data_IF_877164122266
#
_entry.id   IF_877164122266
#
_cell.length_a   1.000
_cell.length_b   1.000
_cell.length_c   1.000
_cell.angle_alpha   90.00
_cell.angle_beta   90.00
_cell.angle_gamma   90.00
#
_symmetry.space_group_name_H-M   'P 1'
#
loop_
_entity.id
_entity.type
_entity.pdbx_description
1 polymer ?
#
# COMPACT_ATOMS: atom_id res chain seq x y z
N UNK A 1 28.29 21.70 43.24
CA UNK A 1 26.92 22.14 42.91
C UNK A 1 26.55 23.17 42.26
N UNK A 2 25.36 23.25 41.38
CA UNK A 2 25.02 23.86 39.86
C UNK A 2 25.80 23.12 38.86
N UNK A 3 24.76 22.08 38.11
CA UNK A 3 23.87 22.59 37.12
C UNK A 3 24.49 23.40 36.18
N UNK A 4 24.06 23.67 34.91
CA UNK A 4 23.09 22.63 33.80
C UNK A 4 23.74 23.30 32.35
N UNK A 5 23.42 22.34 31.55
CA UNK A 5 22.50 22.32 30.70
C UNK A 5 23.05 21.58 29.77
N UNK A 6 21.86 20.65 29.19
CA UNK A 6 21.47 19.79 27.91
C UNK A 6 21.21 20.51 26.97
N UNK A 7 22.22 19.98 26.10
CA UNK A 7 21.87 20.66 24.65
C UNK A 7 21.04 19.09 23.56
N UNK A 8 20.17 19.13 23.65
CA UNK A 8 18.86 18.21 23.17
C UNK A 8 19.57 18.51 21.71
N UNK A 9 19.80 17.58 21.04
CA UNK A 9 20.34 17.61 19.58
C UNK A 9 18.81 17.84 18.52
N UNK A 10 18.30 19.03 18.48
CA UNK A 10 17.35 19.28 17.77
C UNK A 10 17.98 18.27 15.44
N UNK A 11 17.70 17.02 15.84
CA UNK A 11 17.84 16.86 14.48
C UNK A 11 17.29 17.23 13.19
N UNK A 12 17.85 18.12 12.28
CA UNK A 12 17.74 18.35 11.17
C UNK A 12 17.55 17.40 10.12
N UNK A 13 16.65 16.51 9.67
CA UNK A 13 16.34 15.40 8.68
C UNK A 13 17.28 15.47 7.60
N UNK A 14 17.99 14.59 7.34
CA UNK A 14 18.99 14.42 6.13
C UNK A 14 18.24 14.94 4.55
N UNK A 15 18.70 15.11 3.72
CA UNK A 15 17.84 15.59 2.29
C UNK A 15 18.03 14.17 1.75
N UNK A 16 18.40 12.99 2.08
CA UNK A 16 18.19 11.54 1.24
C UNK A 16 16.70 11.01 2.29
N UNK A 17 17.07 11.29 3.13
CA UNK A 17 15.31 11.09 4.11
C UNK A 17 14.50 11.89 3.78
N UNK A 18 14.49 13.39 3.46
CA UNK A 18 13.33 13.91 2.99
C UNK A 18 13.06 13.18 1.28
N UNK A 19 13.95 13.30 0.44
CA UNK A 19 13.36 12.23 -1.08
C UNK A 19 13.11 10.70 -0.20
N UNK A 20 13.89 10.04 0.52
CA UNK A 20 12.61 8.44 0.79
C UNK A 20 11.13 8.97 1.01
N UNK A 21 10.86 9.93 2.34
CA UNK A 21 9.74 9.93 2.22
C UNK A 21 8.68 10.37 1.08
N UNK A 22 9.43 11.35 0.47
CA UNK A 22 8.52 11.99 -1.19
C UNK A 22 8.26 10.27 -1.96
N UNK A 23 9.28 9.29 -1.98
CA UNK A 23 8.99 8.30 -2.88
C UNK A 23 8.38 7.60 -1.58
N UNK A 24 8.38 7.06 -0.53
CA UNK A 24 7.21 6.41 -0.05
C UNK A 24 5.92 7.05 -0.58
N UNK A 25 6.04 8.26 0.08
CA UNK A 25 4.50 8.74 -0.31
C UNK A 25 3.72 8.66 -1.59
N UNK A 26 5.08 8.92 -2.96
CA UNK A 26 4.23 8.93 -3.72
C UNK A 26 4.19 6.67 -4.34
N UNK A 27 4.40 6.07 -3.98
CA UNK A 27 4.72 5.12 -3.98
C UNK A 27 3.32 4.33 -3.38
N UNK A 28 3.19 4.90 -2.03
CA UNK A 28 2.09 4.44 -1.60
C UNK A 28 0.42 4.89 -1.83
N UNK A 29 0.50 5.84 -2.41
CA UNK A 29 -0.85 6.66 -3.37
C UNK A 29 -0.88 5.47 -4.37
N UNK A 30 0.49 5.36 -5.29
CA UNK A 30 0.06 4.44 -6.59
C UNK A 30 -0.13 3.38 -6.09
N UNK A 31 0.25 2.35 -5.10
CA UNK A 31 -0.26 1.31 -4.66
C UNK A 31 -1.61 1.05 -4.03
N UNK A 32 -2.39 2.22 -3.32
CA UNK A 32 -3.50 1.84 -3.19
C UNK A 32 -4.74 2.44 -4.77
N UNK A 33 -4.04 3.47 -5.15
CA UNK A 33 -4.70 3.94 -6.80
C UNK A 33 -5.06 2.17 -7.46
N UNK A 34 -3.74 1.82 -7.52
CA UNK A 34 -3.63 0.28 -8.07
C UNK A 34 -4.55 -0.67 -7.87
N UNK A 35 -4.41 -1.25 -5.86
CA UNK A 35 -5.52 -1.90 -5.88
C UNK A 35 -6.56 -1.59 -5.59
N UNK A 36 -7.29 -0.39 -5.35
CA UNK A 36 -8.55 -0.38 -5.43
C UNK A 36 -9.24 0.26 -6.79
N UNK A 37 -8.73 0.14 -7.90
CA UNK A 37 -9.09 -0.09 -9.12
C UNK A 37 -9.22 -1.57 -9.26
N UNK A 38 -8.49 -2.54 -8.72
CA UNK A 38 -8.45 -4.10 -8.90
C UNK A 38 -9.70 -4.42 -8.41
N UNK A 39 -10.28 -3.57 -7.33
CA UNK A 39 -11.50 -3.93 -7.02
C UNK A 39 -12.95 -3.63 -7.40
N UNK A 40 -12.63 -2.31 -8.17
CA UNK A 40 -13.85 -1.58 -8.70
C UNK A 40 -14.76 -2.62 -9.50
N UNK A 41 -14.10 -3.85 -9.87
CA UNK A 41 -14.89 -4.75 -11.39
C UNK A 41 -14.67 -4.24 -12.46
N UNK A 42 -14.00 -3.26 -12.77
CA UNK A 42 -13.34 -2.55 -14.28
C UNK A 42 -11.91 -3.43 -14.51
N UNK A 43 -12.09 -3.58 -15.64
CA UNK A 43 -10.86 -3.99 -16.74
C UNK A 43 -10.04 -2.63 -16.31
N UNK A 44 -8.40 -2.73 -15.80
CA UNK A 44 -7.64 -1.79 -16.18
C UNK A 44 -7.38 -1.15 -17.24
N UNK A 45 -7.77 0.05 -17.57
CA UNK A 45 -7.25 0.84 -19.11
C UNK A 45 -5.78 0.29 -19.42
N UNK A 46 -6.14 0.03 -20.70
CA UNK A 46 -4.12 -0.81 -21.19
C UNK A 46 -3.71 0.63 -21.14
N UNK A 47 -2.84 1.14 -21.03
CA UNK A 47 -1.93 2.58 -21.07
C UNK A 47 -1.01 1.71 -22.26
N UNK A 48 -1.18 2.60 -23.11
CA UNK A 48 0.13 2.54 -24.27
C UNK A 48 1.72 2.93 -23.78
N UNK A 49 2.75 2.45 -24.28
CA UNK A 49 3.77 2.93 -23.45
C UNK A 49 4.52 3.90 -24.27
N UNK A 50 4.79 4.95 -23.41
CA UNK A 50 5.64 6.38 -24.20
C UNK A 50 7.21 6.18 -23.81
N UNK A 51 7.31 6.50 -24.76
CA UNK A 51 9.05 6.73 -24.84
C UNK A 51 9.84 8.10 -24.42
N UNK A 52 8.54 9.20 -24.04
CA UNK A 52 8.48 10.78 -23.87
C UNK A 52 7.88 10.01 -22.06
N UNK A 53 8.68 11.19 -20.45
CA UNK A 53 8.23 10.79 -19.42
C UNK A 53 7.25 12.12 -19.05
N UNK A 54 6.07 11.70 -18.74
CA UNK A 54 5.10 12.97 -18.51
C UNK A 54 5.22 12.90 -17.17
N UNK A 55 5.38 14.31 -15.97
CA UNK A 55 5.70 14.55 -15.22
C UNK A 55 4.61 13.77 -14.11
N UNK A 56 3.69 13.18 -14.79
CA UNK A 56 2.89 12.68 -13.26
C UNK A 56 3.57 11.23 -13.02
N UNK A 57 4.44 10.68 -13.98
CA UNK A 57 4.65 8.96 -14.13
C UNK A 57 5.58 8.79 -13.12
N UNK A 58 5.10 8.89 -12.53
CA UNK A 58 6.16 8.49 -10.94
C UNK A 58 6.23 6.68 -10.80
N UNK A 59 7.58 5.88 -10.70
CA UNK A 59 8.11 5.05 -10.87
C UNK A 59 7.68 4.35 -12.31
N UNK A 60 7.95 5.11 -13.54
CA UNK A 60 7.84 5.19 -15.06
C UNK A 60 6.79 3.58 -15.13
N UNK A 61 5.54 4.52 -14.03
CA UNK A 61 4.13 3.76 -14.38
C UNK A 61 2.70 4.72 -14.82
N UNK A 62 2.13 4.81 -15.71
CA UNK A 62 0.90 5.15 -15.63
C UNK A 62 -0.18 4.78 -14.58
N UNK A 63 -0.31 5.45 -13.96
CA UNK A 63 -1.88 4.99 -12.94
C UNK A 63 -2.40 5.95 -12.87
N UNK A 64 -3.87 5.34 -13.28
CA UNK A 64 -4.70 6.64 -13.41
C UNK A 64 -4.95 7.05 -11.99
N UNK A 65 -5.70 8.43 -11.92
CA UNK A 65 -5.78 8.91 -10.71
C UNK A 65 -7.69 9.16 -10.11
N UNK A 66 -7.73 7.99 -9.58
CA UNK A 66 -9.46 8.71 -8.97
C UNK A 66 -9.23 9.11 -8.00
N UNK A 67 -10.31 10.52 -8.19
CA UNK A 67 -9.73 11.73 -7.62
C UNK A 67 -10.47 11.60 -6.09
N UNK A 68 -11.25 10.88 -5.95
CA UNK A 68 -12.13 10.39 -5.03
C UNK A 68 -11.09 10.01 -3.39
N UNK A 69 -10.18 8.63 -4.19
CA UNK A 69 -9.04 8.34 -3.57
C UNK A 69 -8.01 9.17 -3.58
N UNK A 70 -7.59 10.24 -4.32
CA UNK A 70 -6.48 11.27 -4.37
C UNK A 70 -7.17 12.45 -2.99
N UNK A 71 -8.12 12.38 -2.62
CA UNK A 71 -8.64 13.00 -1.54
C UNK A 71 -8.75 12.63 -0.46
N UNK A 72 -9.38 11.10 -0.20
CA UNK A 72 -9.30 10.49 0.76
C UNK A 72 -8.23 9.98 1.41
N UNK A 73 -6.73 10.38 0.96
CA UNK A 73 -5.41 10.00 0.82
C UNK A 73 -4.52 11.11 1.70
N UNK A 74 -5.20 12.15 0.46
CA UNK A 74 -4.72 13.49 1.33
C UNK A 74 -5.26 13.83 2.38
N UNK A 75 -6.42 13.70 2.62
CA UNK A 75 -7.06 14.26 3.94
C UNK A 75 -7.18 13.39 5.51
N UNK A 76 -6.76 11.83 5.10
CA UNK A 76 -7.24 11.14 5.92
C UNK A 76 -5.33 10.24 6.16
N UNK A 77 -4.67 10.73 5.85
CA UNK A 77 -3.08 10.02 5.71
C UNK A 77 -2.01 11.48 5.87
N UNK A 78 -1.98 11.65 7.42
CA UNK A 78 -0.63 12.64 7.19
C UNK A 78 0.31 11.91 7.43
N UNK A 79 1.00 10.72 7.76
CA UNK A 79 2.48 10.19 7.89
C UNK A 79 2.14 9.07 7.08
N UNK A 80 3.29 8.76 6.02
CA UNK A 80 3.65 7.37 5.28
C UNK A 80 4.74 6.15 5.95
N UNK A 81 4.97 5.28 6.11
CA UNK A 81 6.14 5.15 6.59
C UNK A 81 7.55 5.23 5.70
N UNK A 82 8.90 5.70 6.23
CA UNK A 82 8.89 5.28 7.29
C UNK A 82 8.55 6.23 8.75
N UNK A 83 7.56 7.47 8.46
CA UNK A 83 7.24 8.32 9.57
C UNK A 83 6.23 7.90 10.30
N UNK A 84 5.40 6.51 10.08
CA UNK A 84 4.61 5.74 10.96
C UNK A 84 5.21 4.20 10.66
N UNK A 85 4.65 3.54 11.50
CA UNK A 85 5.28 2.24 11.23
C UNK A 85 4.79 0.94 9.59
N UNK A 86 3.04 1.35 9.46
CA UNK A 86 2.67 1.15 8.63
C UNK A 86 1.70 1.67 8.26
N UNK A 87 1.43 1.27 6.50
CA UNK A 87 0.11 1.88 6.10
C UNK A 87 -0.53 0.70 5.65
N UNK A 88 -1.79 0.56 6.14
CA UNK A 88 -2.62 -0.38 6.02
C UNK A 88 -3.72 -0.18 4.90
N UNK A 89 -4.32 -0.99 4.06
CA UNK A 89 -5.47 -0.55 2.91
C UNK A 89 -5.90 -1.98 3.58
N UNK A 90 -7.21 -2.16 3.61
CA UNK A 90 -8.47 -3.28 3.96
C UNK A 90 -9.80 -3.02 3.06
N UNK A 91 -10.33 -4.33 2.82
CA UNK A 91 -11.33 -4.57 2.17
C UNK A 91 -12.07 -5.60 3.04
N UNK A 92 -13.09 -5.07 3.13
CA UNK A 92 -14.63 -5.51 3.45
C UNK A 92 -15.68 -5.67 2.95
N UNK A 93 -16.54 -6.66 2.90
CA UNK A 93 -17.39 -7.04 1.73
C UNK A 93 -18.71 -6.88 2.79
N UNK A 94 -19.34 -5.94 2.38
CA UNK A 94 -20.57 -5.56 3.00
C UNK A 94 -21.97 -6.19 2.55
N UNK A 95 -22.63 -6.91 3.11
CA UNK A 95 -23.80 -7.46 2.80
C UNK A 95 -25.06 -6.25 2.39
N UNK A 96 -25.98 -6.44 1.80
CA UNK A 96 -27.62 -6.08 1.85
C UNK A 96 -28.05 -6.08 2.81
N UNK A 97 -27.74 -7.26 4.02
CA UNK A 97 -28.17 -7.56 5.02
C UNK A 97 -27.55 -6.57 6.00
N UNK A 98 -26.64 -5.78 5.76
CA UNK A 98 -25.82 -5.31 6.72
C UNK A 98 -24.58 -5.81 7.47
N UNK A 99 -24.44 -6.73 7.59
CA UNK A 99 -23.11 -7.76 7.73
C UNK A 99 -21.75 -6.80 7.22
N UNK A 100 -20.67 -7.04 7.60
CA UNK A 100 -19.38 -6.62 7.10
C UNK A 100 -18.23 -7.39 7.36
N UNK A 101 -17.67 -8.32 6.22
CA UNK A 101 -16.90 -9.32 6.29
C UNK A 101 -15.78 -8.92 5.76
N UNK A 102 -14.14 -8.35 6.76
CA UNK A 102 -12.79 -8.71 6.01
C UNK A 102 -12.95 -9.87 5.29
N UNK A 103 -12.51 -9.18 3.79
CA UNK A 103 -11.66 -10.21 2.86
C UNK A 103 -9.97 -10.20 2.95
N UNK A 104 -9.45 -9.07 2.76
CA UNK A 104 -8.37 -8.92 2.33
C UNK A 104 -7.33 -7.24 2.90
N UNK A 105 -6.21 -7.62 3.47
CA UNK A 105 -5.93 -6.33 3.98
C UNK A 105 -4.23 -6.55 3.58
N UNK A 106 -3.88 -5.25 2.47
CA UNK A 106 -2.76 -4.97 1.74
C UNK A 106 -1.82 -4.12 3.07
N UNK A 107 -0.90 -4.69 3.83
CA UNK A 107 0.18 -4.04 4.84
C UNK A 107 1.74 -3.37 3.78
N UNK A 108 1.54 -2.12 3.76
CA UNK A 108 3.24 -1.72 3.80
C UNK A 108 3.74 -1.53 4.81
N UNK A 109 5.24 -1.70 5.07
CA UNK A 109 6.15 -1.60 6.18
C UNK A 109 7.47 -1.19 5.30
N UNK A 110 7.89 -0.89 6.66
CA UNK A 110 9.48 -0.28 6.53
C UNK A 110 10.10 -0.54 7.70
N UNK A 111 11.45 -1.74 7.25
CA UNK A 111 12.04 -2.25 8.52
C UNK A 111 13.12 -1.28 8.56
N UNK A 112 13.15 -0.16 9.75
CA UNK A 112 14.29 0.86 9.85
C UNK A 112 15.71 0.41 10.19
N UNK A 113 15.93 -0.96 10.74
CA UNK A 113 16.56 -1.55 11.39
C UNK A 113 18.01 -2.01 10.28
N UNK A 114 16.91 -2.31 9.41
CA UNK A 114 17.89 -3.10 8.12
C UNK A 114 17.88 -1.95 6.46
N UNK A 115 17.87 -0.64 7.16
CA UNK A 115 18.06 -0.31 5.75
C UNK A 115 19.26 0.30 5.83
N UNK A 116 19.72 -0.05 4.59
CA UNK A 116 21.36 0.50 4.51
C UNK A 116 21.64 1.98 3.56
N UNK A 117 21.76 2.76 4.20
CA UNK A 117 22.37 3.96 3.95
C UNK A 117 23.42 4.33 3.08
N UNK A 118 23.69 3.31 2.24
CA UNK A 118 24.50 3.48 0.99
C UNK A 118 23.40 3.19 -0.17
N UNK A 119 22.72 3.07 -0.15
CA UNK A 119 21.65 2.93 -1.79
C UNK A 119 21.53 4.51 -2.10
N UNK A 120 21.84 4.21 -3.17
CA UNK A 120 21.45 5.26 -4.02
C UNK A 120 19.83 5.93 -4.51
N UNK A 121 19.45 6.76 -3.48
CA UNK A 121 18.01 6.75 -3.43
C UNK A 121 17.12 7.19 -4.93
N UNK A 122 17.87 8.37 -5.08
CA UNK A 122 17.41 8.64 -7.14
C UNK A 122 17.11 7.73 -8.14
N UNK A 123 18.50 6.57 -7.74
CA UNK A 123 18.62 5.45 -8.99
C UNK A 123 17.80 3.97 -8.53
N UNK A 124 18.74 3.14 -7.40
CA UNK A 124 18.75 1.74 -6.96
C UNK A 124 17.49 1.72 -6.06
N UNK A 125 16.45 2.85 -5.59
CA UNK A 125 15.29 2.75 -4.92
C UNK A 125 14.28 3.11 -5.64
N UNK A 126 14.52 3.96 -6.64
CA UNK A 126 13.34 4.21 -7.37
C UNK A 126 13.36 3.35 -8.41
N UNK A 127 13.96 2.27 -9.17
CA UNK A 127 13.89 1.15 -10.15
C UNK A 127 13.37 0.08 -9.42
N UNK A 128 13.87 0.00 -7.77
CA UNK A 128 13.23 -1.04 -7.18
C UNK A 128 11.91 -0.60 -6.52
N UNK A 129 11.65 0.10 -6.56
CA UNK A 129 10.42 0.66 -5.99
C UNK A 129 9.16 0.52 -7.30
N UNK A 130 9.62 0.55 -8.29
CA UNK A 130 8.98 0.50 -10.03
C UNK A 130 8.97 -1.06 -10.23
N UNK A 131 9.61 -1.38 -9.78
CA UNK A 131 9.42 -3.05 -9.84
C UNK A 131 8.71 -3.60 -9.00
N UNK A 132 8.75 -3.59 -7.08
CA UNK A 132 8.19 -3.04 -6.85
C UNK A 132 6.30 -3.43 -6.73
N UNK A 133 5.64 -1.86 -7.56
CA UNK A 133 4.45 -1.25 -7.54
C UNK A 133 4.10 -2.62 -9.05
N UNK A 134 4.83 -2.55 -10.52
CA UNK A 134 4.34 -3.50 -11.16
C UNK A 134 4.06 -4.99 -10.34
N UNK A 135 4.54 -5.91 -9.55
CA UNK A 135 4.64 -6.67 -8.77
C UNK A 135 2.99 -7.01 -8.13
N UNK A 136 2.81 -5.40 -7.59
CA UNK A 136 1.39 -5.12 -6.47
C UNK A 136 0.47 -5.18 -7.53
N UNK A 137 0.61 -4.31 -8.48
CA UNK A 137 -0.28 -4.35 -9.81
C UNK A 137 -1.01 -5.55 -10.05
N UNK A 138 0.30 -6.89 -10.68
CA UNK A 138 -0.20 -7.87 -10.69
C UNK A 138 -0.92 -8.61 -9.43
N UNK A 139 -0.34 -8.86 -8.37
CA UNK A 139 -0.66 -9.50 -7.27
C UNK A 139 -2.22 -9.11 -6.91
N UNK A 140 -2.51 -7.92 -7.06
CA UNK A 140 -3.80 -7.33 -6.59
C UNK A 140 -5.11 -8.13 -7.57
N UNK A 141 -4.86 -8.83 -8.81
CA UNK A 141 -5.77 -9.57 -9.98
C UNK A 141 -5.33 -10.87 -9.57
N UNK A 142 -4.63 -11.75 -8.49
CA UNK A 142 -4.40 -12.75 -8.04
C UNK A 142 -4.91 -13.80 -6.84
N UNK A 143 -5.37 -12.31 -6.16
CA UNK A 143 -5.80 -12.25 -4.90
C UNK A 143 -7.26 -13.42 -4.82
N UNK A 144 -7.67 -14.06 -4.09
CA UNK A 144 -9.51 -14.73 -3.98
C UNK A 144 -9.95 -13.48 -3.64
N UNK A 145 -10.07 -12.43 -3.58
CA UNK A 145 -10.75 -11.56 -2.99
C UNK A 145 -11.39 -11.23 -4.88
N UNK A 146 -9.92 -10.33 -5.29
CA UNK A 146 -10.28 -10.57 -7.06
C UNK A 146 -11.01 -11.67 -7.65
N UNK A 147 -10.71 -12.69 -7.69
CA UNK A 147 -11.12 -13.71 -8.02
C UNK A 147 -12.42 -14.29 -7.96
N UNK A 148 -13.29 -14.26 -6.87
CA UNK A 148 -14.79 -14.66 -6.75
C UNK A 148 -15.72 -13.40 -6.30
N UNK A 149 -14.74 -12.29 -6.12
CA UNK A 149 -16.18 -11.40 -5.30
C UNK A 149 -15.97 -9.78 -5.97
N UNK A 150 -15.25 -9.38 -6.98
CA UNK A 150 -14.47 -8.15 -7.22
C UNK A 150 -16.07 -8.60 -8.60
N UNK A 151 -16.39 -9.36 -9.70
CA UNK A 151 -17.39 -9.47 -10.62
C UNK A 151 -18.31 -9.95 -10.10
N UNK A 152 -18.56 -10.06 -9.04
CA UNK A 152 -19.74 -10.71 -8.65
C UNK A 152 -20.48 -9.54 -7.28
N UNK A 153 -20.13 -8.87 -7.06
CA UNK A 153 -20.65 -7.25 -6.32
C UNK A 153 -22.38 -6.86 -7.12
N UNK A 154 -23.39 -6.60 -6.30
CA UNK A 154 -24.51 -5.98 -6.58
C UNK A 154 -24.72 -5.37 -5.16
N UNK A 155 -25.70 -4.23 -5.19
CA UNK A 155 -26.42 -3.48 -3.75
C UNK A 155 -27.51 -4.56 -3.64
N UNK A 156 -27.82 -5.46 -4.21
CA UNK A 156 -28.93 -6.53 -3.96
C UNK A 156 -28.56 -7.53 -3.16
N UNK A 157 -26.77 -7.66 -3.16
CA UNK A 157 -26.24 -8.80 -2.69
C UNK A 157 -25.10 -8.57 -1.55
N UNK A 158 -23.85 -8.13 -2.30
CA UNK A 158 -23.07 -7.23 -1.77
C UNK A 158 -22.05 -6.45 -2.28
N UNK A 159 -21.18 -5.53 -1.81
CA UNK A 159 -20.70 -4.64 -2.06
C UNK A 159 -19.21 -4.71 -1.56
N UNK A 160 -17.86 -4.20 -2.29
CA UNK A 160 -16.76 -4.25 -1.84
C UNK A 160 -16.36 -2.74 -1.53
N UNK A 161 -16.27 -2.72 -0.06
CA UNK A 161 -15.72 -1.06 0.60
C UNK A 161 -14.30 -1.50 0.99
N UNK A 162 -13.62 -0.32 0.77
CA UNK A 162 -12.41 0.04 1.10
C UNK A 162 -12.48 0.95 2.38
N UNK A 163 -10.94 0.80 3.14
CA UNK A 163 -10.91 1.76 4.34
C UNK A 163 -9.53 1.29 4.72
N UNK A 164 -9.52 2.17 6.27
CA UNK A 164 -8.60 1.84 7.31
C UNK A 164 -9.25 1.06 8.51
N UNK A 165 -9.30 -0.32 8.32
CA UNK A 165 -9.65 -1.15 9.22
C UNK A 165 -8.78 -1.25 10.32
N UNK A 166 -9.08 -0.76 11.76
CA UNK A 166 -8.67 -0.80 12.97
C UNK A 166 -8.80 -2.29 13.11
N UNK A 167 -7.61 -3.31 12.74
CA UNK A 167 -8.51 -5.04 13.08
C UNK A 167 -6.87 -5.56 13.51
N UNK A 168 -6.82 -5.24 15.44
CA UNK A 168 -6.09 -5.85 15.76
C UNK A 168 -6.51 -7.14 16.19
N UNK A 169 -8.67 -7.13 16.28
CA UNK A 169 -9.44 -7.90 16.67
C UNK A 169 -10.33 -9.36 15.85
N UNK A 170 -10.18 -8.76 15.00
CA UNK A 170 -10.78 -9.48 13.92
C UNK A 170 -10.51 -10.86 13.14
N UNK A 171 -8.93 -10.77 13.50
CA UNK A 171 -8.22 -11.92 13.04
C UNK A 171 -8.04 -12.76 14.03
N UNK A 172 -8.38 -12.79 14.96
CA UNK A 172 -7.52 -13.93 15.93
C UNK A 172 -7.68 -15.28 16.13
N UNK A 173 -8.94 -15.42 14.82
CA UNK A 173 -9.32 -16.50 14.34
C UNK A 173 -9.61 -16.96 12.76
N UNK A 174 -8.99 -16.10 12.17
CA UNK A 174 -8.60 -16.40 10.43
C UNK A 174 -6.97 -16.64 10.20
N UNK A 175 -6.84 -17.90 9.68
CA UNK A 175 -5.50 -18.01 9.43
C UNK A 175 -5.08 -17.06 8.37
N UNK A 176 -4.19 -16.35 9.02
CA UNK A 176 -3.65 -15.20 7.92
C UNK A 176 -2.45 -15.95 7.13
N UNK A 177 -2.61 -15.81 5.93
CA UNK A 177 -1.49 -16.41 5.01
C UNK A 177 -0.21 -15.64 4.72
N UNK A 178 0.26 -14.64 5.39
CA UNK A 178 1.45 -13.93 5.29
C UNK A 178 2.16 -13.85 4.52
N UNK A 179 2.25 -13.83 2.81
CA UNK A 179 2.67 -13.79 1.28
C UNK A 179 3.70 -12.59 1.65
N UNK A 180 5.08 -13.00 2.66
CA UNK A 180 5.93 -11.64 2.44
C UNK A 180 6.09 -12.09 0.45
N UNK A 181 5.61 -10.99 -0.13
CA UNK A 181 5.91 -11.20 -1.74
C UNK A 181 7.52 -11.33 -2.07
N UNK A 182 7.95 -9.98 -1.39
CA UNK A 182 9.03 -9.37 -2.01
C UNK A 182 10.01 -8.96 -0.67
N UNK A 183 11.24 -10.11 -0.57
CA UNK A 183 12.11 -9.14 0.09
C UNK A 183 12.69 -8.31 -1.04
N UNK A 184 12.98 -6.75 -0.71
CA UNK A 184 13.58 -5.28 -1.60
C UNK A 184 14.75 -5.31 -0.99
N UNK A 185 15.79 -4.37 -1.38
CA UNK A 185 17.16 -4.15 -0.88
C UNK A 185 16.85 -3.29 0.06
N UNK A 186 15.51 -2.78 0.53
CA UNK A 186 15.44 -1.68 1.22
C UNK A 186 14.33 -2.16 2.48
N UNK A 187 14.14 -3.54 2.72
CA UNK A 187 13.62 -3.78 3.62
C UNK A 187 11.82 -3.36 3.74
N UNK A 188 11.40 -3.04 2.34
CA UNK A 188 10.18 -2.73 2.29
C UNK A 188 9.59 -4.07 2.17
N UNK A 189 8.45 -4.34 2.80
CA UNK A 189 7.73 -5.67 3.10
C UNK A 189 5.82 -5.46 2.58
N UNK A 190 5.55 -5.94 1.31
CA UNK A 190 3.99 -5.79 1.64
C UNK A 190 3.54 -7.57 2.05
N UNK A 191 2.50 -7.50 2.93
CA UNK A 191 1.76 -8.01 3.37
C UNK A 191 0.73 -8.15 2.94
N UNK A 192 0.22 -9.01 2.05
CA UNK A 192 -1.58 -9.78 1.80
C UNK A 192 -1.88 -10.90 2.38
N UNK A 193 -2.86 -9.99 3.71
CA UNK A 193 -3.61 -10.95 4.46
C UNK A 193 -4.66 -11.28 3.76
N UNK A 194 -5.59 -12.56 3.32
CA UNK A 194 -6.47 -13.00 3.29
C UNK A 194 -7.36 -13.72 3.66
N UNK A 195 -8.42 -13.48 3.42
CA UNK A 195 -9.42 -14.79 4.53
C UNK A 195 -9.81 -15.57 3.66
N UNK A 196 -9.60 -17.13 4.02
CA UNK A 196 -10.21 -17.82 2.86
C UNK A 196 -10.35 -19.25 3.92
N UNK A 197 -11.20 -20.12 3.28
CA UNK A 197 -10.99 -21.88 4.09
C UNK A 197 -9.88 -22.09 3.63
N UNK A 198 -9.61 -23.16 4.57
CA UNK A 198 -8.18 -23.79 3.74
C UNK A 198 -8.63 -25.14 2.65
N UNK A 199 -8.22 -24.35 1.61
CA UNK A 199 -8.32 -25.36 0.83
C UNK A 199 -7.25 -26.67 0.79
N UNK A 200 -7.71 -27.84 1.42
CA UNK A 200 -6.51 -29.04 1.29
C UNK A 200 -6.31 -29.72 0.31
#
# INVERSE_FOLDING_TARGET
MMRQDSTASRGGMSEKEKDFVKFMRHFCTRLVQSVVQARMGQMAVAHSCSPTPETPDWFNLIVDEIGEIAAYMKSGIKNYPPKCSALSLDFLLHTADGDSLPLESWVVRVDRNQLDENVNVHTALYHQMSTLLKSVIMASRFTPSYRYYVRKQSPETFVLFYGRARLVIAWRGTEVQENRLLPTPLELYILICTTGPKWK
#
